data_IF_554504573104
#
_entry.id   IF_554504573104
#
_cell.length_a   1.000
_cell.length_b   1.000
_cell.length_c   1.000
_cell.angle_alpha   90.00
_cell.angle_beta   90.00
_cell.angle_gamma   90.00
#
_symmetry.space_group_name_H-M   'P 1'
#
loop_
_entity.id
_entity.type
_entity.pdbx_description
1 polymer ?
#
# COMPACT_ATOMS: atom_id res chain seq x y z
N UNK A 1 17.23 19.45 33.46
CA UNK A 1 17.30 17.65 32.41
C UNK A 1 17.89 17.63 31.20
N UNK A 2 19.16 17.59 31.62
CA UNK A 2 20.18 17.70 30.50
C UNK A 2 20.20 16.65 29.00
N UNK A 3 19.31 16.63 28.03
CA UNK A 3 18.75 16.28 27.34
C UNK A 3 20.60 15.96 26.38
N UNK A 4 20.73 14.54 26.40
CA UNK A 4 22.11 14.71 26.09
C UNK A 4 22.45 15.01 24.17
N UNK A 5 22.89 15.78 23.63
CA UNK A 5 23.04 16.37 22.66
C UNK A 5 23.34 14.34 21.42
N UNK A 6 24.06 13.93 21.69
CA UNK A 6 24.78 12.68 21.15
C UNK A 6 23.25 11.90 21.05
N UNK A 7 22.50 11.55 22.24
CA UNK A 7 21.02 11.01 21.74
C UNK A 7 20.33 11.56 21.14
N UNK A 8 20.47 13.25 20.96
CA UNK A 8 18.81 13.48 20.16
C UNK A 8 19.45 13.62 19.02
N UNK A 9 20.68 13.33 18.69
CA UNK A 9 21.02 13.22 17.26
C UNK A 9 20.86 12.27 16.61
N UNK A 10 21.49 11.00 17.36
CA UNK A 10 21.17 10.13 16.64
C UNK A 10 19.83 9.22 16.85
N UNK A 11 18.69 9.44 17.30
CA UNK A 11 17.11 9.53 17.36
C UNK A 11 16.99 10.24 15.77
N UNK A 12 17.07 11.56 15.31
CA UNK A 12 17.36 12.13 14.53
C UNK A 12 17.54 11.36 13.11
N UNK A 13 18.74 11.18 13.05
CA UNK A 13 19.19 10.24 11.75
C UNK A 13 18.57 8.49 11.71
N UNK A 14 17.86 7.81 12.71
CA UNK A 14 17.27 7.22 12.87
C UNK A 14 15.70 7.33 12.56
N UNK A 15 15.61 8.48 12.87
CA UNK A 15 13.47 9.17 11.56
C UNK A 15 14.10 9.13 10.53
N UNK A 16 15.12 9.77 10.64
CA UNK A 16 15.66 10.18 8.65
C UNK A 16 15.13 8.85 7.98
N UNK A 17 16.10 7.64 8.36
CA UNK A 17 16.72 6.26 7.50
C UNK A 17 14.98 6.19 7.66
N UNK A 18 14.42 5.62 8.66
CA UNK A 18 13.31 5.17 8.60
C UNK A 18 12.09 5.60 7.93
N UNK A 19 12.14 6.91 7.84
CA UNK A 19 11.09 7.60 6.94
C UNK A 19 11.64 7.22 5.44
N UNK A 20 12.81 7.63 5.01
CA UNK A 20 13.04 6.93 3.80
C UNK A 20 12.95 5.99 3.13
N UNK A 21 13.32 4.38 4.19
CA UNK A 21 13.23 3.01 4.12
C UNK A 21 11.69 2.70 3.95
N UNK A 22 10.78 3.27 4.95
CA UNK A 22 8.82 3.34 5.08
C UNK A 22 8.61 3.63 3.94
N UNK A 23 9.19 4.80 3.41
CA UNK A 23 8.42 5.66 1.92
C UNK A 23 8.73 4.62 0.86
N UNK A 24 9.99 4.51 0.71
CA UNK A 24 10.65 4.25 -0.53
C UNK A 24 10.46 2.42 -1.11
N UNK A 25 10.42 1.69 0.26
CA UNK A 25 10.31 0.52 0.36
C UNK A 25 8.82 0.20 0.05
N UNK A 26 7.44 1.45 0.67
CA UNK A 26 6.32 1.12 -0.05
C UNK A 26 5.68 1.19 -1.51
N UNK A 27 7.13 2.32 -1.70
CA UNK A 27 6.96 2.40 -3.36
C UNK A 27 7.37 1.29 -4.13
N UNK A 28 7.78 0.61 -3.65
CA UNK A 28 8.64 -0.49 -4.08
C UNK A 28 7.97 -1.77 -4.17
N UNK A 29 6.80 -1.88 -3.16
CA UNK A 29 6.40 -3.00 -2.76
C UNK A 29 4.94 -2.73 -3.96
N UNK A 30 4.34 -1.53 -3.85
CA UNK A 30 3.31 -1.10 -4.88
C UNK A 30 3.82 -0.99 -6.14
N UNK A 31 4.81 -0.24 -6.43
CA UNK A 31 5.46 -0.12 -7.93
C UNK A 31 5.60 -1.56 -8.28
N UNK A 32 6.28 -2.25 -7.64
CA UNK A 32 6.40 -3.56 -8.07
C UNK A 32 5.34 -4.80 -8.43
N UNK A 33 4.82 -4.81 -7.55
CA UNK A 33 3.34 -5.58 -7.44
C UNK A 33 2.38 -4.88 -8.79
N UNK A 34 2.44 -4.03 -8.54
CA UNK A 34 1.66 -2.75 -9.81
C UNK A 34 1.96 -3.42 -11.54
N UNK A 35 3.32 -3.30 -11.69
CA UNK A 35 4.22 -4.08 -12.77
C UNK A 35 3.59 -5.28 -13.03
N UNK A 36 3.90 -5.81 -11.98
CA UNK A 36 3.43 -7.86 -12.10
C UNK A 36 1.96 -7.78 -12.44
N UNK A 37 0.68 -6.64 -12.13
CA UNK A 37 -0.37 -7.02 -13.05
C UNK A 37 -0.03 -7.11 -14.36
N UNK A 38 0.44 -6.52 -15.14
CA UNK A 38 0.34 -6.89 -16.50
C UNK A 38 0.39 -8.01 -17.06
N UNK A 39 0.71 -9.17 -16.37
CA UNK A 39 1.28 -10.42 -16.82
C UNK A 39 -0.40 -11.31 -16.64
N UNK A 40 -0.31 -12.26 -17.36
CA UNK A 40 -1.29 -13.13 -17.27
C UNK A 40 -1.56 -14.14 -16.06
N UNK A 41 -0.81 -14.23 -15.62
CA UNK A 41 -0.26 -15.15 -13.89
C UNK A 41 -1.16 -14.19 -13.36
N UNK A 42 -0.42 -12.95 -12.89
CA UNK A 42 -1.00 -12.08 -11.61
C UNK A 42 -2.75 -12.10 -11.93
N UNK A 43 -3.23 -12.06 -13.15
CA UNK A 43 -4.35 -11.51 -13.60
C UNK A 43 -4.95 -12.90 -13.14
N UNK A 44 -4.80 -14.33 -12.76
CA UNK A 44 -5.49 -15.09 -12.65
C UNK A 44 -5.48 -15.48 -11.08
N UNK A 45 -4.52 -14.97 -10.40
CA UNK A 45 -4.08 -14.65 -8.91
C UNK A 45 -5.34 -13.97 -8.25
N UNK A 46 -5.84 -13.01 -8.82
CA UNK A 46 -6.41 -11.75 -8.05
C UNK A 46 -7.68 -11.99 -8.64
N UNK A 47 -8.39 -12.58 -9.35
CA UNK A 47 -9.32 -12.76 -9.90
C UNK A 47 -10.33 -13.28 -8.97
N UNK A 48 -10.13 -14.23 -7.98
CA UNK A 48 -11.07 -15.24 -6.97
C UNK A 48 -10.80 -14.05 -5.88
N UNK A 49 -9.70 -13.58 -5.33
CA UNK A 49 -10.36 -12.09 -4.85
C UNK A 49 -11.51 -11.25 -5.13
N UNK A 50 -10.88 -11.11 -6.22
CA UNK A 50 -12.11 -9.75 -6.35
C UNK A 50 -13.76 -10.16 -6.49
N UNK A 51 -13.58 -11.59 -7.27
CA UNK A 51 -14.88 -11.95 -7.92
C UNK A 51 -15.60 -12.31 -6.62
N UNK A 52 -15.09 -12.06 -5.62
CA UNK A 52 -15.76 -13.00 -3.90
C UNK A 52 -15.71 -11.29 -3.53
N UNK A 53 -15.41 -10.20 -3.51
CA UNK A 53 -15.33 -9.07 -2.65
C UNK A 53 -16.79 -8.78 -2.84
N UNK A 54 -17.77 -7.96 -1.99
CA UNK A 54 -19.49 -7.51 -2.06
C UNK A 54 -19.08 -6.47 -3.07
N UNK A 55 -17.80 -5.43 -3.20
CA UNK A 55 -17.62 -3.89 -3.77
C UNK A 55 -17.33 -4.20 -5.18
N UNK A 56 -16.45 -5.33 -5.51
CA UNK A 56 -15.49 -5.05 -6.87
C UNK A 56 -15.79 -6.67 -7.77
N UNK A 57 -16.88 -7.40 -6.87
CA UNK A 57 -17.75 -9.02 -8.24
C UNK A 57 -18.48 -8.95 -8.81
N UNK A 58 -19.10 -7.54 -9.22
CA UNK A 58 -19.55 -7.27 -10.58
C UNK A 58 -18.65 -7.25 -11.53
N UNK A 59 -17.23 -6.26 -11.23
CA UNK A 59 -16.39 -5.81 -12.03
C UNK A 59 -16.47 -6.81 -13.22
N UNK A 60 -16.12 -8.26 -13.13
CA UNK A 60 -15.77 -9.15 -14.12
C UNK A 60 -17.25 -9.45 -15.29
N UNK A 61 -18.03 -8.72 -14.53
CA UNK A 61 -19.60 -8.70 -15.52
C UNK A 61 -19.08 -7.17 -16.93
N UNK A 62 -18.14 -6.58 -16.67
CA UNK A 62 -18.01 -5.34 -17.60
C UNK A 62 -16.89 -5.34 -18.37
N UNK A 63 -16.03 -6.07 -17.10
CA UNK A 63 -14.06 -5.98 -17.31
C UNK A 63 -13.94 -7.08 -17.71
N UNK A 64 -13.05 -7.78 -18.86
CA UNK A 64 -12.61 -9.35 -18.70
C UNK A 64 -11.45 -8.89 -17.56
N UNK A 65 -11.14 -10.50 -16.98
CA UNK A 65 -10.30 -10.72 -15.82
C UNK A 65 -8.64 -9.85 -15.73
N UNK A 66 -8.15 -10.13 -17.18
CA UNK A 66 -7.01 -9.33 -17.91
C UNK A 66 -6.81 -7.75 -17.68
N UNK A 67 -7.92 -7.16 -18.26
CA UNK A 67 -8.23 -6.01 -18.63
C UNK A 67 -8.64 -4.87 -16.84
N UNK A 68 -9.08 -5.98 -16.12
CA UNK A 68 -9.56 -5.41 -14.68
C UNK A 68 -7.89 -5.46 -13.74
N UNK A 69 -7.24 -6.38 -14.46
CA UNK A 69 -5.50 -6.66 -13.73
C UNK A 69 -4.82 -5.34 -14.11
N UNK A 70 -4.73 -5.09 -15.95
CA UNK A 70 -3.95 -4.13 -16.38
C UNK A 70 -4.54 -2.84 -15.36
N UNK A 71 -5.90 -2.45 -15.71
CA UNK A 71 -6.48 -1.23 -14.82
C UNK A 71 -6.25 -1.42 -13.32
N UNK A 72 -6.42 -2.45 -12.34
CA UNK A 72 -5.46 -2.29 -11.36
C UNK A 72 -3.85 -1.37 -11.52
N UNK A 73 -2.85 -2.38 -12.09
CA UNK A 73 -1.76 -2.12 -12.45
C UNK A 73 -1.53 -0.51 -12.57
N UNK A 74 -1.99 -0.61 -13.42
CA UNK A 74 -1.66 1.26 -13.93
C UNK A 74 -1.96 2.37 -12.49
N UNK A 75 -3.34 1.94 -12.16
CA UNK A 75 -3.71 2.54 -10.95
C UNK A 75 -2.27 2.49 -9.79
N UNK A 76 -1.72 0.93 -9.26
CA UNK A 76 -0.45 0.94 -8.55
C UNK A 76 0.74 1.52 -8.31
N UNK A 77 0.67 1.44 -10.31
CA UNK A 77 2.24 2.17 -10.01
C UNK A 77 2.22 3.07 -10.73
N UNK A 78 0.91 4.08 -10.72
CA UNK A 78 0.53 5.51 -10.31
C UNK A 78 0.66 5.79 -8.82
N UNK A 79 -0.37 5.14 -8.05
CA UNK A 79 -0.02 5.17 -6.72
C UNK A 79 1.77 5.06 -6.22
N UNK A 80 2.20 4.65 -6.79
CA UNK A 80 3.75 4.12 -6.26
C UNK A 80 4.77 5.48 -6.96
N UNK A 81 4.65 5.91 -8.27
CA UNK A 81 5.23 7.41 -8.87
C UNK A 81 4.71 8.40 -7.85
N UNK A 82 3.30 8.59 -7.34
CA UNK A 82 3.13 9.70 -6.68
C UNK A 82 3.56 9.58 -5.26
N UNK A 83 3.62 8.61 -4.56
CA UNK A 83 4.86 8.32 -3.66
C UNK A 83 5.72 8.44 -3.43
N UNK A 84 6.69 8.23 -4.33
CA UNK A 84 7.99 8.97 -4.56
C UNK A 84 8.24 10.08 -5.25
N UNK A 85 7.06 11.03 -5.75
CA UNK A 85 7.83 12.23 -5.71
C UNK A 85 7.80 13.48 -4.78
N UNK A 86 7.41 12.57 -3.85
CA UNK A 86 7.27 13.90 -2.64
C UNK A 86 8.64 15.04 -2.19
N UNK A 87 9.90 14.37 -2.62
CA UNK A 87 10.76 15.48 -2.09
C UNK A 87 10.57 16.50 -3.17
N UNK A 88 9.99 16.54 -4.08
CA UNK A 88 9.95 17.41 -5.37
C UNK A 88 8.60 18.70 -5.16
N UNK A 89 7.62 17.45 -5.11
CA UNK A 89 6.13 17.64 -5.38
C UNK A 89 5.36 16.78 -4.05
N UNK A 90 4.77 17.28 -2.60
CA UNK A 90 4.85 16.61 -1.38
C UNK A 90 3.05 17.26 -1.56
N UNK A 91 2.49 17.70 -2.41
CA UNK A 91 1.35 17.97 -2.79
C UNK A 91 0.96 16.77 -3.70
N UNK A 92 1.50 16.21 -4.71
CA UNK A 92 1.12 15.11 -4.99
C UNK A 92 1.10 13.96 -4.60
N UNK A 93 1.81 13.91 -3.78
CA UNK A 93 2.28 12.47 -2.76
C UNK A 93 1.31 12.17 -1.43
N UNK A 94 0.65 13.47 -1.16
CA UNK A 94 -0.92 12.94 -0.68
C UNK A 94 -1.89 12.84 -1.06
N UNK A 95 -1.99 12.66 -2.96
CA UNK A 95 -3.17 11.82 -3.53
C UNK A 95 -2.12 10.29 -4.08
N UNK A 96 -1.00 10.37 -3.50
CA UNK A 96 -0.39 8.95 -3.95
C UNK A 96 -0.33 7.89 -2.77
N UNK A 97 -0.48 8.96 -1.39
CA UNK A 97 -0.86 8.40 0.26
C UNK A 97 -2.47 8.00 0.23
N UNK A 98 -3.07 8.71 -0.18
CA UNK A 98 -4.80 8.52 -0.18
C UNK A 98 -4.74 7.17 -1.07
N UNK A 99 -3.95 7.01 -2.37
CA UNK A 99 -4.34 5.98 -3.08
C UNK A 99 -4.24 4.64 -2.83
N UNK A 100 -3.05 4.92 -1.60
CA UNK A 100 -1.94 3.36 -1.29
C UNK A 100 -3.39 3.16 0.04
N UNK A 101 -3.68 4.08 0.82
CA UNK A 101 -4.78 3.70 1.84
C UNK A 101 -5.77 2.44 0.83
N UNK A 102 -6.42 3.25 -0.13
CA UNK A 102 -7.26 2.40 -0.95
C UNK A 102 -7.50 1.21 -1.02
N UNK A 103 -6.02 0.97 -1.69
CA UNK A 103 -5.09 -0.25 -2.21
C UNK A 103 -5.25 -1.34 -0.89
N UNK A 104 -4.82 -0.97 0.15
CA UNK A 104 -4.64 -2.12 1.28
C UNK A 104 -5.88 -2.41 2.17
N UNK A 105 -6.51 -0.97 2.11
CA UNK A 105 -7.94 -1.37 2.40
C UNK A 105 -8.77 -2.48 1.54
N UNK A 106 -8.87 -2.31 0.66
CA UNK A 106 -9.38 -3.13 -0.54
C UNK A 106 -8.96 -4.74 -0.24
N UNK A 107 -7.56 -4.80 -0.14
CA UNK A 107 -6.87 -5.98 -0.12
C UNK A 107 -7.22 -6.54 1.77
N UNK A 108 -7.21 -5.76 2.60
CA UNK A 108 -7.67 -6.23 3.92
C UNK A 108 -9.40 -6.94 3.99
N UNK A 109 -10.21 -6.05 2.96
CA UNK A 109 -11.17 -6.57 2.74
C UNK A 109 -11.48 -8.16 2.20
N UNK A 110 -10.37 -7.66 1.04
CA UNK A 110 -10.44 -9.80 0.98
C UNK A 110 -10.17 -10.67 2.13
N UNK A 111 -9.05 -10.28 2.90
CA UNK A 111 -8.96 -11.37 4.19
C UNK A 111 -10.52 -11.57 4.43
N UNK A 112 -11.55 -10.92 4.85
CA UNK A 112 -12.36 -11.25 5.56
C UNK A 112 -13.66 -11.69 4.12
N UNK A 113 -13.54 -11.59 2.55
CA UNK A 113 -14.75 -11.62 1.61
C UNK A 113 -14.16 -12.92 0.70
N UNK A 114 -12.95 -13.37 1.13
CA UNK A 114 -12.38 -14.34 0.23
C UNK A 114 -12.09 -15.67 0.38
N UNK A 115 -13.22 -17.01 -0.29
CA UNK A 115 -12.72 -18.14 0.35
C UNK A 115 -11.82 -19.03 0.62
N UNK A 116 -10.85 -19.41 1.09
CA UNK A 116 -9.50 -20.22 1.40
C UNK A 116 -8.88 -19.27 2.25
N UNK A 117 -9.00 -18.37 2.57
CA UNK A 117 -8.31 -17.45 3.46
C UNK A 117 -7.27 -18.56 4.88
N UNK A 118 -8.48 -19.73 5.26
CA UNK A 118 -8.50 -20.54 6.19
C UNK A 118 -8.07 -21.83 5.77
N UNK A 119 -6.95 -21.60 6.97
CA UNK A 119 -5.89 -23.04 6.34
C UNK A 119 -6.59 -24.84 6.90
N UNK A 120 -7.06 -25.02 5.98
CA UNK A 120 -7.72 -26.58 6.14
C UNK A 120 -7.08 -27.32 7.24
N UNK A 121 -5.56 -27.58 7.31
CA UNK A 121 -4.68 -28.39 7.57
C UNK A 121 -5.03 -28.05 9.61
N UNK A 122 -5.24 -27.19 9.78
CA UNK A 122 -5.58 -26.08 10.93
C UNK A 122 -6.61 -26.05 11.63
N UNK A 123 -7.94 -26.84 10.68
CA UNK A 123 -9.20 -26.58 11.10
C UNK A 123 -9.54 -25.30 10.38
N UNK A 124 -9.11 -25.10 9.65
CA UNK A 124 -9.72 -23.88 8.99
C UNK A 124 -9.18 -21.83 9.78
N UNK A 125 -10.01 -21.41 9.89
CA UNK A 125 -9.75 -20.01 10.37
C UNK A 125 -10.02 -20.02 12.35
N UNK A 126 -8.85 -19.75 12.72
CA UNK A 126 -7.81 -18.39 12.73
C UNK A 126 -6.45 -19.12 12.40
N UNK A 127 -6.63 -20.31 12.11
CA UNK A 127 -5.12 -20.78 10.60
C UNK A 127 -5.22 -20.09 9.68
N UNK A 128 -4.11 -19.71 8.65
CA UNK A 128 -4.36 -18.84 7.20
C UNK A 128 -3.33 -19.31 6.95
N UNK A 129 -3.96 -19.66 5.67
CA UNK A 129 -3.37 -19.92 4.31
C UNK A 129 -2.66 -19.79 3.86
N UNK A 130 -1.62 -19.59 3.02
CA UNK A 130 -0.60 -19.02 2.24
C UNK A 130 -0.89 -17.15 1.90
N UNK A 131 -2.51 -17.75 1.14
CA UNK A 131 -3.41 -16.22 0.43
C UNK A 131 -3.27 -15.42 1.82
N UNK A 132 -3.80 -16.17 2.54
CA UNK A 132 -3.92 -15.38 3.92
C UNK A 132 -2.75 -14.75 4.67
N UNK A 133 -1.78 -14.91 4.55
CA UNK A 133 -0.03 -14.49 5.05
C UNK A 133 0.32 -13.56 3.88
N UNK A 134 -0.49 -13.73 2.95
CA UNK A 134 -0.10 -12.40 1.66
C UNK A 134 -0.80 -11.91 2.26
N UNK A 135 -1.80 -11.95 2.29
CA UNK A 135 -2.74 -9.76 2.73
C UNK A 135 -2.54 -9.73 4.42
N UNK A 136 -2.20 -10.35 4.93
CA UNK A 136 -1.87 -9.86 6.17
C UNK A 136 -0.57 -8.41 6.23
N UNK A 137 0.35 -8.68 5.68
CA UNK A 137 0.98 -8.04 5.29
C UNK A 137 0.74 -6.70 4.90
N UNK A 138 -0.17 -6.59 4.46
CA UNK A 138 -1.00 -5.18 4.25
C UNK A 138 -1.53 -4.37 5.08
N UNK A 139 -1.49 -4.74 6.35
CA UNK A 139 -2.08 -4.25 7.40
C UNK A 139 -0.96 -3.53 8.16
N UNK A 140 0.39 -3.67 8.02
CA UNK A 140 1.32 -3.08 8.38
C UNK A 140 1.49 -1.89 7.21
N UNK A 141 1.33 -2.09 5.92
CA UNK A 141 1.49 -1.62 4.73
C UNK A 141 0.28 -0.22 4.87
N UNK A 142 -0.88 -0.39 5.75
CA UNK A 142 -1.68 0.61 5.54
C UNK A 142 -1.09 1.58 6.84
N UNK A 143 -0.71 1.13 8.01
CA UNK A 143 -0.10 2.10 8.64
C UNK A 143 1.01 2.93 8.22
N UNK A 144 1.72 2.13 7.49
CA UNK A 144 2.95 3.17 6.64
C UNK A 144 2.19 3.90 5.31
N UNK A 145 1.37 3.52 4.75
CA UNK A 145 0.88 5.06 4.23
C UNK A 145 0.25 5.61 4.75
N UNK A 146 -0.99 5.52 6.07
CA UNK A 146 -1.17 6.89 6.81
C UNK A 146 0.04 7.57 7.31
N UNK A 147 1.27 6.64 8.08
CA UNK A 147 2.17 7.78 8.00
C UNK A 147 2.70 8.61 6.76
N UNK A 148 2.86 7.93 5.75
CA UNK A 148 3.76 8.62 4.77
C UNK A 148 2.33 9.93 4.27
N UNK A 149 0.90 9.27 4.41
CA UNK A 149 0.02 11.03 4.29
C UNK A 149 0.31 11.86 5.35
N UNK A 150 0.08 11.98 6.32
CA UNK A 150 0.72 12.49 7.34
C UNK A 150 2.55 13.48 7.08
N UNK A 151 3.03 12.39 7.01
CA UNK A 151 4.58 12.90 6.56
C UNK A 151 4.55 13.96 4.88
N UNK A 152 3.60 13.26 4.43
CA UNK A 152 3.67 14.40 3.11
C UNK A 152 2.88 15.72 3.28
N UNK A 153 1.45 15.69 4.43
CA UNK A 153 0.95 17.18 4.85
C UNK A 153 1.83 17.72 5.18
N UNK A 154 2.31 17.37 6.18
CA UNK A 154 3.82 18.27 7.38
C UNK A 154 4.74 18.94 6.32
N UNK A 155 5.28 18.22 4.88
CA UNK A 155 6.16 18.63 4.10
C UNK A 155 5.48 19.80 3.17
N UNK A 156 3.72 19.87 2.99
CA UNK A 156 3.06 20.99 2.09
C UNK A 156 3.21 22.12 2.76
N UNK A 157 2.87 21.90 4.12
CA UNK A 157 3.07 23.07 5.29
C UNK A 157 3.69 23.91 5.83
N UNK A 158 5.65 23.18 5.90
CA UNK A 158 6.91 23.46 5.64
C UNK A 158 7.12 24.31 4.50
N UNK A 159 6.71 23.94 3.43
CA UNK A 159 6.69 24.74 1.91
C UNK A 159 6.07 26.27 2.02
N UNK A 160 5.07 25.93 2.69
CA UNK A 160 3.83 27.33 2.59
C UNK A 160 4.32 27.66 3.58
N UNK A 161 4.86 27.86 4.42
CA UNK A 161 5.41 28.69 5.76
C UNK A 161 6.46 29.26 5.16
N UNK A 162 7.62 28.64 4.41
CA UNK A 162 8.84 29.60 3.82
C UNK A 162 8.58 30.09 2.76
N UNK A 163 7.39 30.47 2.29
CA UNK A 163 7.04 30.83 0.97
C UNK A 163 6.51 32.16 1.45
N UNK A 164 6.07 32.23 2.50
CA UNK A 164 5.71 33.73 3.09
C UNK A 164 6.52 34.43 3.77
#
# INVERSE_FOLDING_TARGET
MTTNVSTVLRTSAIETVASVLGRYGLVIVIGWIGALKFANYEAHQIQPLVANSPWMGWVYQVFPVYTFSALLGVFEVAAAFLLAIKPVAPRLSVTGSLMAIVLFLSTIGFLFTTPGIGEPAGGGFPAISLLGEFLLKDIPLLGLSFWTLADSIRAVQRRSTNAR
#
